data_IF_857964241421
#
_entry.id   IF_857964241421
#
_cell.length_a   1.000
_cell.length_b   1.000
_cell.length_c   1.000
_cell.angle_alpha   90.00
_cell.angle_beta   90.00
_cell.angle_gamma   90.00
#
_symmetry.space_group_name_H-M   'P 1'
#
loop_
_entity.id
_entity.type
_entity.pdbx_description
1 polymer ?
#
# COMPACT_ATOMS: atom_id res chain seq x y z
N UNK A 1 45.80 14.42 3.96
CA UNK A 1 45.35 14.04 5.31
C UNK A 1 44.01 14.86 5.66
N UNK A 2 42.44 14.02 5.27
CA UNK A 2 41.62 15.02 5.73
C UNK A 2 40.38 13.92 6.11
N UNK A 3 40.37 13.80 7.40
CA UNK A 3 39.51 13.13 8.03
C UNK A 3 37.94 13.41 7.29
N UNK A 4 37.44 12.78 6.73
CA UNK A 4 36.31 12.17 6.65
C UNK A 4 35.18 11.39 7.20
N UNK A 5 34.42 12.34 8.41
CA UNK A 5 33.83 11.76 9.32
C UNK A 5 32.78 10.42 8.71
N UNK A 6 32.88 9.08 8.91
CA UNK A 6 32.50 8.17 8.52
C UNK A 6 31.07 8.81 9.36
N UNK A 7 29.76 8.77 8.72
CA UNK A 7 28.50 9.05 9.31
C UNK A 7 27.93 7.72 9.89
N UNK A 8 27.91 7.29 11.08
CA UNK A 8 27.04 6.19 12.08
C UNK A 8 25.37 6.27 11.09
N UNK A 9 25.40 4.79 10.42
CA UNK A 9 24.19 4.82 10.14
C UNK A 9 23.39 3.66 11.18
N UNK A 10 22.40 4.84 11.93
CA UNK A 10 21.59 4.13 12.56
C UNK A 10 20.61 3.42 11.80
N UNK A 11 20.94 2.15 11.77
CA UNK A 11 20.27 1.32 11.54
C UNK A 11 18.91 1.08 12.00
N UNK A 12 17.92 1.67 12.33
CA UNK A 12 16.20 1.35 12.89
C UNK A 12 16.09 0.14 12.70
N UNK A 13 15.97 -0.85 12.99
CA UNK A 13 15.08 -2.05 12.69
C UNK A 13 13.99 -1.61 12.14
N UNK A 14 13.32 -1.87 11.07
CA UNK A 14 11.89 -1.68 10.94
C UNK A 14 10.88 -2.68 11.15
N UNK A 15 10.28 -2.56 11.54
CA UNK A 15 9.28 -3.84 12.16
C UNK A 15 8.54 -4.43 10.67
N UNK A 16 8.93 -5.48 10.17
CA UNK A 16 8.74 -6.66 8.90
C UNK A 16 7.19 -6.70 8.93
N UNK A 17 6.81 -6.02 9.91
CA UNK A 17 4.93 -6.56 9.60
C UNK A 17 4.63 -6.15 8.27
N UNK A 18 4.41 -7.12 7.27
CA UNK A 18 3.56 -6.90 6.24
C UNK A 18 2.32 -6.85 6.49
N UNK A 19 2.11 -5.58 6.93
CA UNK A 19 1.05 -4.77 7.00
C UNK A 19 -0.43 -5.58 6.36
N UNK A 20 -1.18 -6.27 7.45
CA UNK A 20 -2.57 -6.89 6.63
C UNK A 20 -3.42 -6.03 6.29
N UNK A 21 -3.41 -5.99 4.89
CA UNK A 21 -4.78 -5.83 3.88
C UNK A 21 -6.36 -5.67 4.91
N UNK A 22 -6.94 -4.50 5.40
CA UNK A 22 -7.80 -4.02 6.27
C UNK A 22 -9.25 -4.03 5.44
N UNK A 23 -10.75 -4.42 6.04
CA UNK A 23 -11.39 -3.34 5.67
C UNK A 23 -11.46 -1.85 4.95
N UNK A 24 -10.92 -1.16 5.74
CA UNK A 24 -10.61 0.11 5.15
C UNK A 24 -9.61 0.45 4.12
N UNK A 25 -8.77 -0.44 4.47
CA UNK A 25 -7.82 -0.49 3.07
C UNK A 25 -8.52 -1.01 1.95
N UNK A 26 -9.55 -1.88 1.69
CA UNK A 26 -10.00 -2.44 0.96
C UNK A 26 -11.32 -1.19 0.15
N UNK A 27 -11.44 -0.64 1.05
CA UNK A 27 -12.91 0.39 1.02
C UNK A 27 -11.87 1.79 0.22
N UNK A 28 -10.92 2.25 0.83
CA UNK A 28 -9.85 3.18 0.10
C UNK A 28 -9.71 2.64 -1.50
N UNK A 29 -8.95 1.29 -1.62
CA UNK A 29 -9.03 0.76 -2.84
C UNK A 29 -10.10 0.87 -3.61
N UNK A 30 -10.95 0.37 -3.52
CA UNK A 30 -11.96 0.58 -4.38
C UNK A 30 -12.61 2.22 -4.89
N UNK A 31 -12.57 3.05 -3.54
CA UNK A 31 -12.32 4.39 -3.76
C UNK A 31 -11.67 4.86 -4.90
N UNK A 32 -10.90 4.75 -4.83
CA UNK A 32 -9.98 5.08 -6.20
C UNK A 32 -10.03 4.79 -7.42
N UNK A 33 -10.12 3.48 -7.48
CA UNK A 33 -10.78 3.02 -8.79
C UNK A 33 -11.79 3.18 -9.29
N UNK A 34 -12.98 3.91 -8.32
CA UNK A 34 -14.21 4.52 -8.71
C UNK A 34 -14.29 6.04 -9.02
N UNK A 35 -13.34 6.47 -8.24
CA UNK A 35 -12.93 8.43 -9.19
C UNK A 35 -11.85 8.76 -9.42
N UNK A 36 -10.78 7.47 -9.83
CA UNK A 36 -9.77 8.40 -10.87
C UNK A 36 -9.66 7.29 -11.97
N UNK A 37 -9.15 7.60 -12.82
CA UNK A 37 -8.37 7.06 -13.91
C UNK A 37 -7.22 5.94 -13.79
N UNK A 38 -6.80 5.60 -12.48
CA UNK A 38 -5.68 5.21 -12.60
C UNK A 38 -5.90 3.53 -12.31
N UNK A 39 -4.57 3.12 -12.98
CA UNK A 39 -4.90 1.58 -12.84
C UNK A 39 -4.28 1.26 -11.55
N UNK A 40 -4.24 -0.48 -11.72
CA UNK A 40 -4.16 -0.61 -10.24
C UNK A 40 -2.78 -0.96 -9.88
N UNK A 41 -1.62 -0.82 -10.25
CA UNK A 41 -0.45 -0.41 -10.29
C UNK A 41 0.08 0.97 -9.90
N UNK A 42 -0.75 1.68 -10.37
CA UNK A 42 -0.90 3.06 -9.63
C UNK A 42 -1.43 3.55 -8.42
N UNK A 43 -2.89 3.02 -8.07
CA UNK A 43 -3.38 2.29 -6.75
C UNK A 43 -2.63 1.63 -5.62
N UNK A 44 -1.80 0.58 -5.97
CA UNK A 44 -0.88 0.22 -5.43
C UNK A 44 0.23 0.85 -4.56
N UNK A 45 0.92 1.79 -5.79
CA UNK A 45 2.08 2.47 -5.64
C UNK A 45 1.30 3.83 -4.52
N UNK A 46 -0.32 4.31 -5.04
CA UNK A 46 -0.29 5.95 -4.01
C UNK A 46 -1.12 5.03 -2.26
N UNK A 47 -0.75 3.58 -2.25
CA UNK A 47 -1.20 3.13 -0.98
C UNK A 47 -0.39 2.37 -0.24
N UNK A 48 1.11 2.44 -0.88
CA UNK A 48 1.77 1.29 -0.34
C UNK A 48 1.90 -0.11 -0.69
N UNK A 49 1.39 -0.49 -1.17
CA UNK A 49 0.02 -1.89 -1.37
C UNK A 49 1.32 -2.96 -2.50
N UNK A 50 1.69 -3.96 -2.08
CA UNK A 50 1.43 -4.61 -3.47
C UNK A 50 0.32 -4.85 -4.45
N UNK A 51 0.72 -4.84 -5.81
CA UNK A 51 -0.29 -4.49 -7.02
C UNK A 51 -1.52 -5.98 -6.62
N UNK A 52 -1.16 -7.26 -6.42
CA UNK A 52 -1.50 -8.49 -6.24
C UNK A 52 -2.94 -7.66 -5.12
N UNK A 53 -2.65 -7.05 -4.19
CA UNK A 53 -3.66 -7.04 -3.27
C UNK A 53 -4.99 -6.46 -3.98
N UNK A 54 -4.31 -5.34 -4.60
CA UNK A 54 -5.21 -4.36 -4.63
C UNK A 54 -5.79 -5.25 -6.08
N UNK A 55 -5.52 -6.37 -6.83
CA UNK A 55 -6.23 -7.23 -8.00
C UNK A 55 -7.24 -8.15 -7.10
N UNK A 56 -6.80 -8.58 -5.88
CA UNK A 56 -7.99 -9.53 -5.60
C UNK A 56 -9.01 -8.44 -4.51
N UNK A 57 -8.92 -7.34 -4.55
CA UNK A 57 -9.96 -6.70 -3.93
C UNK A 57 -10.69 -6.30 -5.08
N UNK A 58 -10.51 -5.55 -6.50
CA UNK A 58 -11.21 -5.34 -7.73
C UNK A 58 -12.11 -6.50 -7.95
N UNK A 59 -11.37 -7.57 -7.88
CA UNK A 59 -11.57 -8.79 -8.65
C UNK A 59 -12.90 -9.42 -7.60
N UNK A 60 -12.81 -8.33 -6.42
CA UNK A 60 -13.77 -9.11 -5.40
C UNK A 60 -13.99 -10.57 -4.30
N UNK A 61 -12.23 -11.20 -4.77
CA UNK A 61 -11.77 -12.18 -4.05
C UNK A 61 -11.65 -11.69 -2.39
N UNK A 62 -11.82 -10.87 -2.15
CA UNK A 62 -11.35 -10.27 -0.86
C UNK A 62 -12.32 -9.06 -0.35
N UNK A 63 -12.77 -8.74 0.43
CA UNK A 63 -13.62 -7.96 1.20
C UNK A 63 -15.16 -7.57 0.36
N UNK A 64 -15.52 -8.62 -0.53
CA UNK A 64 -16.30 -8.61 -1.31
C UNK A 64 -17.64 -7.61 -0.99
N UNK A 65 -18.25 -7.93 0.29
CA UNK A 65 -19.25 -6.96 0.78
C UNK A 65 -18.84 -5.65 0.97
N UNK A 66 -17.09 -4.62 1.14
CA UNK A 66 -16.78 -3.90 1.47
C UNK A 66 -17.29 -2.63 1.15
N UNK A 67 -18.26 -1.68 0.81
CA UNK A 67 -17.87 -0.85 -0.53
C UNK A 67 -17.04 0.25 -0.37
N UNK A 68 -16.95 1.26 -1.61
CA UNK A 68 -15.72 1.97 -1.60
C UNK A 68 -15.93 3.21 -0.31
N UNK A 69 -14.60 3.63 0.11
CA UNK A 69 -14.66 4.55 0.99
C UNK A 69 -15.60 5.85 0.61
N UNK A 70 -16.76 6.52 1.52
CA UNK A 70 -17.42 7.64 1.22
C UNK A 70 -16.19 8.80 0.80
#
# INVERSE_FOLDING_TARGET
MIRRQQQKIFIMATPTTRARLTAELAAQIKKLAATTSFFQHEIAAALGLNQGRVSEVLSGKRFPSVPPAR
#
